data_IF_475094193392
#
_entry.id   IF_475094193392
#
_cell.length_a   1.000
_cell.length_b   1.000
_cell.length_c   1.000
_cell.angle_alpha   90.00
_cell.angle_beta   90.00
_cell.angle_gamma   90.00
#
_symmetry.space_group_name_H-M   'P 1'
#
loop_
_entity.id
_entity.type
_entity.pdbx_description
1 polymer ?
#
# COMPACT_ATOMS: atom_id res chain seq x y z
N UNK A 1 3.99 -14.31 -12.84
CA UNK A 1 3.14 -13.41 -11.93
C UNK A 1 4.33 -12.26 -10.78
N UNK A 2 3.79 -11.04 -10.56
CA UNK A 2 3.84 -10.28 -9.84
C UNK A 2 4.09 -10.43 -8.64
N UNK A 3 4.50 -10.06 -7.74
CA UNK A 3 5.34 -10.17 -6.30
C UNK A 3 4.46 -8.50 -5.87
N UNK A 4 2.86 -8.84 -5.43
CA UNK A 4 1.88 -7.64 -4.71
C UNK A 4 2.47 -7.14 -3.87
N UNK A 5 3.42 -7.86 -2.80
CA UNK A 5 3.85 -7.57 -1.51
C UNK A 5 5.28 -6.15 -2.19
N UNK A 6 5.69 -6.60 -3.03
CA UNK A 6 7.16 -5.93 -2.97
C UNK A 6 6.07 -4.12 -4.10
N UNK A 7 5.30 -5.01 -4.94
CA UNK A 7 4.51 -3.39 -5.59
C UNK A 7 3.90 -2.57 -4.68
N UNK A 8 3.58 -2.84 -3.73
CA UNK A 8 2.65 -2.09 -2.37
C UNK A 8 3.83 -1.53 -1.56
N UNK A 9 5.08 -2.64 -1.45
CA UNK A 9 6.20 -1.66 -0.58
C UNK A 9 6.60 -0.23 -1.55
N UNK A 10 7.20 -0.48 -2.43
CA UNK A 10 7.22 0.25 -3.60
C UNK A 10 6.69 1.64 -3.68
N UNK A 11 5.21 1.28 -3.83
CA UNK A 11 4.16 2.40 -3.93
C UNK A 11 4.02 3.11 -2.19
N UNK A 12 4.19 2.53 -1.44
CA UNK A 12 3.92 2.62 -0.12
C UNK A 12 5.27 3.82 -0.13
N UNK A 13 6.86 3.59 -0.13
CA UNK A 13 7.87 4.48 -0.08
C UNK A 13 7.83 5.71 -1.17
N UNK A 14 6.70 5.46 -2.17
CA UNK A 14 6.69 6.68 -3.03
C UNK A 14 5.93 7.53 -2.26
N UNK A 15 4.48 7.31 -2.03
CA UNK A 15 3.59 7.69 -1.01
C UNK A 15 3.78 8.71 0.06
N UNK A 16 4.90 7.24 1.11
CA UNK A 16 5.65 8.31 2.15
C UNK A 16 6.61 9.57 1.82
N UNK A 17 6.97 9.80 0.31
CA UNK A 17 8.05 10.68 0.30
C UNK A 17 7.31 12.03 -0.20
N UNK A 18 6.15 11.43 -1.45
CA UNK A 18 5.56 12.32 -2.04
C UNK A 18 4.03 12.97 -1.37
N UNK A 19 3.84 12.84 -0.08
CA UNK A 19 2.28 13.15 1.15
C UNK A 19 1.64 14.48 0.17
N UNK A 20 2.59 15.36 -1.03
CA UNK A 20 1.55 16.30 -1.23
C UNK A 20 0.33 16.27 -2.76
N UNK A 21 1.18 15.04 -2.96
CA UNK A 21 0.44 14.63 -4.34
C UNK A 21 -0.81 13.17 -3.72
N UNK A 22 -0.74 12.59 -2.98
CA UNK A 22 -1.89 11.98 -2.33
C UNK A 22 -2.62 11.71 -2.01
N UNK A 23 -4.02 13.17 -2.78
CA UNK A 23 -5.27 13.40 -2.78
C UNK A 23 -6.27 12.94 -1.34
N UNK A 24 -6.14 11.30 -1.55
CA UNK A 24 -7.06 10.82 -0.56
C UNK A 24 -6.80 10.34 0.99
N UNK A 25 -5.10 10.91 1.37
CA UNK A 25 -4.62 10.57 2.47
C UNK A 25 -4.75 12.20 3.32
N UNK A 26 -5.46 12.36 4.37
CA UNK A 26 -4.96 13.66 5.37
C UNK A 26 -3.86 12.81 6.12
N UNK A 27 -2.75 12.53 5.05
CA UNK A 27 -1.65 12.79 5.99
C UNK A 27 -1.48 14.69 6.65
N UNK A 28 -2.37 14.72 7.09
CA UNK A 28 -2.37 15.99 7.56
C UNK A 28 -0.79 16.54 8.12
N UNK A 29 -0.42 17.74 8.19
CA UNK A 29 0.80 18.29 8.35
C UNK A 29 1.47 18.09 9.56
N UNK A 30 1.09 17.38 10.05
CA UNK A 30 1.38 17.14 11.35
C UNK A 30 2.17 15.37 11.08
N UNK A 31 1.89 14.67 10.55
CA UNK A 31 2.25 13.60 9.87
C UNK A 31 3.89 13.23 9.14
N UNK A 32 4.46 14.36 9.01
CA UNK A 32 5.65 14.63 8.06
C UNK A 32 6.86 14.09 8.79
N UNK A 33 6.63 13.84 9.88
CA UNK A 33 7.99 13.10 10.72
C UNK A 33 7.49 11.93 11.84
N UNK A 34 6.12 11.31 11.39
CA UNK A 34 5.43 10.43 12.32
C UNK A 34 5.87 8.95 11.34
N UNK A 35 6.00 8.91 9.57
CA UNK A 35 6.11 7.67 8.73
C UNK A 35 7.76 7.68 9.40
N UNK A 36 8.05 6.17 9.93
CA UNK A 36 9.05 5.70 10.15
C UNK A 36 10.59 5.67 8.52
N UNK A 37 11.66 6.45 8.90
CA UNK A 37 12.75 6.06 7.90
C UNK A 37 13.03 4.67 7.50
N UNK A 38 12.54 3.64 8.01
CA UNK A 38 12.78 2.66 7.34
C UNK A 38 11.47 2.43 5.83
N UNK A 39 10.20 2.72 6.14
CA UNK A 39 9.41 2.91 4.73
C UNK A 39 9.96 3.86 3.94
N UNK A 40 10.46 5.28 4.29
CA UNK A 40 11.04 6.16 3.19
C UNK A 40 12.38 5.49 2.31
N UNK A 41 13.25 4.73 3.19
CA UNK A 41 14.50 4.53 2.72
C UNK A 41 14.30 3.13 1.61
N UNK A 42 13.27 2.24 1.43
CA UNK A 42 12.69 1.56 0.45
C UNK A 42 13.10 1.78 -1.00
N UNK A 43 13.03 1.50 -2.25
CA UNK A 43 13.13 1.41 -3.38
C UNK A 43 11.91 1.72 -3.50
N UNK A 44 11.44 2.95 -4.65
CA UNK A 44 10.12 3.94 -4.95
C UNK A 44 9.69 3.40 -6.59
N UNK A 45 8.79 3.11 -6.41
CA UNK A 45 8.13 3.13 -7.97
C UNK A 45 8.16 4.39 -8.77
N UNK A 46 8.24 4.70 -10.30
CA UNK A 46 8.46 5.86 -10.65
C UNK A 46 6.60 6.26 -10.34
N UNK A 47 6.53 7.69 -10.61
CA UNK A 47 5.59 8.40 -10.76
C UNK A 47 4.24 7.55 -11.93
N UNK A 48 4.29 7.31 -12.90
CA UNK A 48 3.34 6.66 -13.69
C UNK A 48 2.51 5.39 -13.10
N UNK A 49 3.94 4.47 -12.16
CA UNK A 49 3.19 3.23 -11.80
C UNK A 49 2.15 4.12 -10.55
N UNK A 50 2.57 4.85 -9.54
CA UNK A 50 2.46 5.01 -8.37
C UNK A 50 0.77 5.53 -8.75
N UNK A 51 0.55 6.73 -9.94
CA UNK A 51 -0.68 6.81 -10.00
C UNK A 51 -1.68 6.40 -10.32
N UNK A 52 -0.78 4.72 -11.56
CA UNK A 52 -1.91 3.22 -11.51
C UNK A 52 -2.51 2.99 -9.82
N UNK A 53 -1.60 2.60 -9.63
CA UNK A 53 -1.82 2.00 -7.97
C UNK A 53 -3.05 2.71 -6.98
N UNK A 54 -2.29 4.38 -7.20
CA UNK A 54 -3.25 5.45 -6.80
C UNK A 54 -5.05 5.23 -7.25
N UNK A 55 -4.80 4.96 -8.36
CA UNK A 55 -6.67 4.45 -8.95
C UNK A 55 -6.74 3.13 -8.10
N UNK A 56 -6.05 2.19 -8.23
CA UNK A 56 -6.32 1.27 -7.81
C UNK A 56 -7.20 1.12 -6.29
N UNK A 57 -6.15 2.28 -5.10
CA UNK A 57 -5.94 2.70 -4.55
C UNK A 57 -7.29 3.12 -4.05
N UNK A 58 -7.66 4.47 -4.53
CA UNK A 58 -9.31 5.40 -4.45
C UNK A 58 -10.22 4.55 -5.12
N UNK A 59 -10.19 3.61 -5.64
CA UNK A 59 -11.53 2.22 -5.97
C UNK A 59 -11.50 1.41 -4.78
N UNK A 60 -10.68 0.70 -4.36
CA UNK A 60 -10.58 0.33 -2.86
C UNK A 60 -11.48 1.08 -2.10
N UNK A 61 -10.77 2.29 -1.92
CA UNK A 61 -11.34 2.97 -0.66
C UNK A 61 -12.94 3.48 -0.99
N UNK A 62 -13.22 3.10 -1.85
CA UNK A 62 -14.83 3.78 -1.82
C UNK A 62 -15.31 2.31 -2.03
N UNK A 63 -15.78 1.50 -1.94
CA UNK A 63 -15.51 -0.05 -2.00
C UNK A 63 -15.32 -0.93 -0.80
N UNK A 64 -14.35 -0.24 -0.04
CA UNK A 64 -14.16 -1.01 1.53
C UNK A 64 -12.88 -0.31 1.78
N UNK A 65 -13.55 1.04 2.61
CA UNK A 65 -12.62 1.23 3.27
C UNK A 65 -11.64 1.14 4.19
N UNK A 66 -11.92 -0.06 4.96
CA UNK A 66 -11.16 -0.65 5.86
C UNK A 66 -9.83 -1.44 4.98
N UNK A 67 -10.20 -2.38 4.24
CA UNK A 67 -9.08 -2.80 3.51
C UNK A 67 -8.23 -1.97 2.85
N UNK A 68 -8.82 -0.75 2.05
CA UNK A 68 -7.68 0.65 2.32
C UNK A 68 -7.04 1.07 3.20
N UNK A 69 -7.55 1.44 4.72
CA UNK A 69 -6.77 1.59 5.42
C UNK A 69 -5.76 1.32 5.86
N UNK A 70 -6.25 -0.30 6.29
CA UNK A 70 -4.99 -1.53 5.90
C UNK A 70 -3.72 -1.13 5.48
N UNK A 71 -4.23 -1.08 4.00
CA UNK A 71 -3.11 -0.72 3.39
C UNK A 71 -2.42 0.27 3.72
N UNK A 72 -2.74 1.54 3.78
CA UNK A 72 -2.30 2.63 4.27
C UNK A 72 -1.22 2.80 5.42
N UNK A 73 -2.28 1.82 6.46
CA UNK A 73 -1.35 1.78 7.71
C UNK A 73 -0.30 0.88 7.57
N UNK A 74 -0.45 -0.14 6.69
CA UNK A 74 1.27 -1.02 6.86
C UNK A 74 1.80 -0.63 6.00
N UNK A 75 1.42 -0.29 4.77
CA UNK A 75 2.75 -0.24 3.42
C UNK A 75 2.99 1.58 3.43
N UNK A 76 2.32 2.33 3.74
CA UNK A 76 2.94 3.78 3.70
C UNK A 76 3.14 4.31 5.09
N UNK A 77 2.19 3.97 6.69
CA UNK A 77 2.91 4.15 7.89
C UNK A 77 3.52 3.15 8.25
N UNK A 78 3.81 2.17 7.89
CA UNK A 78 5.06 1.32 8.56
C UNK A 78 4.29 0.34 9.93
N UNK A 79 3.23 0.49 10.06
CA UNK A 79 2.79 -0.41 11.39
C UNK A 79 3.24 -1.57 11.36
N UNK A 80 3.07 -2.26 12.88
CA UNK A 80 3.43 -3.35 12.50
C UNK A 80 2.17 -4.40 12.63
N UNK A 81 2.35 -5.91 12.13
CA UNK A 81 0.94 -6.16 12.58
C UNK A 81 0.49 -6.52 14.05
N UNK A 82 1.26 -6.46 15.29
CA UNK A 82 0.95 -6.11 16.49
C UNK A 82 0.51 -4.99 16.94
N UNK A 83 1.06 -3.68 15.77
CA UNK A 83 -0.17 -2.65 16.01
C UNK A 83 -1.09 -2.57 15.28
N UNK A 84 -1.08 -3.06 14.15
CA UNK A 84 -2.58 -3.10 13.78
C UNK A 84 -3.64 -4.05 14.30
N UNK A 85 -2.73 -5.36 14.95
CA UNK A 85 -3.73 -6.48 15.41
C UNK A 85 -4.15 -5.31 17.20
N UNK A 86 -3.91 -4.95 17.82
CA UNK A 86 -3.99 -3.77 18.87
C UNK A 86 -5.14 -2.82 18.23
N UNK A 87 -4.93 -2.03 17.25
CA UNK A 87 -5.98 -1.31 16.67
C UNK A 87 -7.31 -1.82 16.21
N UNK A 88 -7.41 -2.92 15.50
CA UNK A 88 -8.32 -3.76 15.23
C UNK A 88 -9.49 -4.49 15.98
N UNK A 89 -8.34 -4.80 17.65
CA UNK A 89 -8.79 -5.31 18.36
C UNK A 89 -8.82 -7.05 18.54
N UNK A 90 -7.97 -7.74 17.34
CA UNK A 90 -7.59 -8.73 16.99
C UNK A 90 -6.42 -9.43 17.12
N UNK A 91 -6.51 -10.15 16.44
CA UNK A 91 -4.81 -11.42 16.95
C UNK A 91 -3.85 -10.52 15.53
N UNK A 92 -2.72 -11.31 15.25
CA UNK A 92 -1.97 -11.23 13.98
C UNK A 92 -2.28 -12.32 13.04
N UNK A 93 -2.53 -13.19 13.32
CA UNK A 93 -3.19 -13.56 12.18
C UNK A 93 -4.39 -13.46 11.74
N UNK A 94 -5.24 -13.07 12.06
CA UNK A 94 -6.45 -12.03 11.71
C UNK A 94 -5.91 -11.05 10.72
N UNK A 95 -5.25 -10.16 10.69
CA UNK A 95 -4.25 -9.10 10.59
C UNK A 95 -3.87 -9.56 9.03
N UNK A 96 -2.86 -10.42 9.38
CA UNK A 96 -2.51 -10.98 7.99
C UNK A 96 -3.35 -11.95 6.90
N UNK A 97 -4.81 -12.31 7.09
CA UNK A 97 -5.80 -12.57 6.50
C UNK A 97 -6.45 -11.09 5.94
N UNK A 98 -6.32 -10.25 6.55
CA UNK A 98 -6.90 -9.22 5.88
C UNK A 98 -5.90 -8.44 5.13
N UNK A 99 -4.77 -8.64 5.63
CA UNK A 99 -3.87 -8.23 4.33
C UNK A 99 -3.95 -8.65 3.42
N UNK A 100 -3.52 -10.03 3.76
CA UNK A 100 -3.60 -10.77 2.20
C UNK A 100 -4.76 -10.08 1.16
N UNK A 101 -6.16 -10.94 1.90
CA UNK A 101 -7.34 -9.74 1.47
C UNK A 101 -7.13 -8.74 0.33
N UNK A 102 -6.92 -7.94 1.47
CA UNK A 102 -6.48 -6.38 0.56
C UNK A 102 -5.70 -6.62 -0.63
N UNK A 103 -4.25 -6.98 -0.32
CA UNK A 103 -3.37 -7.18 -1.67
C UNK A 103 -4.16 -7.54 -2.56
N UNK A 104 -4.97 -9.10 -2.59
CA UNK A 104 -5.36 -9.90 -3.43
C UNK A 104 -6.23 -8.85 -4.39
N UNK A 105 -7.01 -7.84 -3.46
CA UNK A 105 -8.13 -7.49 -4.18
C UNK A 105 -6.95 -6.19 -5.33
N UNK A 106 -6.01 -5.52 -4.77
CA UNK A 106 -5.69 -4.50 -5.95
C UNK A 106 -4.86 -5.41 -7.25
N UNK A 107 -4.21 -7.09 -6.41
CA UNK A 107 -3.80 -7.83 -7.59
C UNK A 107 -4.55 -7.85 -8.59
N UNK A 108 -5.94 -8.28 -8.05
CA UNK A 108 -6.89 -8.44 -8.89
C UNK A 108 -7.74 -7.21 -9.91
N UNK A 109 -7.44 -5.88 -9.65
CA UNK A 109 -7.70 -4.87 -10.28
C UNK A 109 -6.66 -4.78 -11.29
N UNK A 110 -5.24 -5.04 -10.86
CA UNK A 110 -3.75 -5.09 -12.10
C UNK A 110 -4.04 -5.82 -13.22
N UNK A 111 -4.48 -6.57 -12.61
CA UNK A 111 -4.50 -8.22 -13.85
C UNK A 111 -6.23 -7.91 -14.65
N UNK A 112 -7.36 -7.86 -13.89
CA UNK A 112 -8.13 -7.87 -14.64
C UNK A 112 -8.37 -6.27 -15.70
N UNK A 113 -7.53 -5.63 -15.24
CA UNK A 113 -7.32 -4.61 -16.18
C UNK A 113 -6.06 -4.84 -17.08
N UNK A 114 -5.40 -5.63 -17.26
CA UNK A 114 -4.36 -6.30 -18.35
C UNK A 114 -3.00 -5.17 -18.28
N UNK A 115 -3.11 -4.13 -17.00
CA UNK A 115 -1.77 -3.23 -16.64
C UNK A 115 -0.68 -3.97 -16.20
N UNK A 116 0.44 -3.20 -17.37
CA UNK A 116 1.60 -3.77 -17.02
C UNK A 116 2.15 -2.83 -16.47
N UNK A 117 3.11 -2.96 -15.29
CA UNK A 117 4.05 -1.66 -14.74
C UNK A 117 5.05 -1.70 -14.90
N UNK A 118 5.81 -0.80 -14.61
CA UNK A 118 7.15 -0.84 -14.63
C UNK A 118 8.37 -1.31 -13.86
N UNK A 119 7.82 -1.58 -13.03
CA UNK A 119 8.15 -2.29 -11.94
C UNK A 119 8.31 -4.02 -12.17
N UNK A 120 7.29 -4.36 -12.84
CA UNK A 120 7.13 -6.00 -13.11
C UNK A 120 8.79 -6.70 -13.24
N UNK A 121 9.40 -5.63 -14.23
CA UNK A 121 10.62 -6.01 -14.43
C UNK A 121 11.42 -6.77 -13.43
N UNK A 122 11.48 -6.52 -12.11
CA UNK A 122 11.95 -6.92 -10.97
C UNK A 122 11.81 -7.33 -9.91
N UNK A 123 10.17 -7.38 -10.00
CA UNK A 123 9.30 -7.31 -8.64
C UNK A 123 8.55 -9.20 -8.98
N UNK A 124 9.26 -9.83 -9.62
CA UNK A 124 8.61 -11.12 -10.15
C UNK A 124 8.64 -12.08 -8.93
N UNK A 125 7.65 -12.98 -8.70
CA UNK A 125 8.17 -14.54 -8.08
C UNK A 125 8.44 -15.29 -8.38
N UNK A 126 9.47 -15.75 -7.74
CA UNK A 126 10.22 -16.68 -7.84
C UNK A 126 9.98 -18.08 -8.01
#
# INVERSE_FOLDING_TARGET
MRDIQQVLERWGAWAANNHEDVTWSPIAAGFKGLIPEKVKSRPQCSDDDAMIICGCMARLYRNNRDLHDLLVDYYVLGMTFMVLARKHGCSDGTIGKKLQKAEGVVEGMLMLLGISLEMDRYVQRL
#
